data_IF_114195478235
#
_entry.id   IF_114195478235
#
_cell.length_a   1.000
_cell.length_b   1.000
_cell.length_c   1.000
_cell.angle_alpha   90.00
_cell.angle_beta   90.00
_cell.angle_gamma   90.00
#
_symmetry.space_group_name_H-M   'P 1'
#
loop_
_entity.id
_entity.type
_entity.pdbx_description
1 polymer ?
#
# COMPACT_ATOMS: atom_id res chain seq x y z
N UNK A 1 14.59 10.24 -3.88
CA UNK A 1 14.39 9.04 -3.10
C UNK A 1 16.07 8.42 -3.59
N UNK A 2 17.02 8.13 -2.82
CA UNK A 2 18.19 7.64 -2.83
C UNK A 2 18.18 6.09 -3.13
N UNK A 3 18.65 5.69 -4.57
CA UNK A 3 18.93 3.96 -3.92
C UNK A 3 20.27 3.55 -3.49
N UNK A 4 20.07 2.60 -2.56
CA UNK A 4 21.23 2.14 -1.55
C UNK A 4 22.06 1.70 -2.40
N UNK A 5 23.96 1.42 -2.03
CA UNK A 5 24.83 0.71 -2.54
C UNK A 5 24.21 -0.74 -2.86
N UNK A 6 24.93 -1.34 -3.95
CA UNK A 6 24.12 -2.56 -3.43
C UNK A 6 24.58 -3.90 -2.86
N UNK A 7 26.01 -3.61 -2.44
CA UNK A 7 26.12 -4.19 -1.16
C UNK A 7 25.52 -3.69 0.07
N UNK A 8 24.73 -3.13 0.23
CA UNK A 8 24.13 -2.82 1.41
C UNK A 8 22.59 -3.09 1.21
N UNK A 9 22.04 -3.88 0.50
CA UNK A 9 20.98 -4.26 0.07
C UNK A 9 21.06 -5.30 1.15
N UNK A 10 19.75 -6.04 1.65
CA UNK A 10 19.38 -7.51 2.48
C UNK A 10 19.95 -8.60 1.62
N UNK A 11 20.60 -9.24 2.48
CA UNK A 11 21.42 -10.64 1.66
C UNK A 11 19.94 -11.32 0.78
N UNK A 12 18.99 -11.32 1.26
CA UNK A 12 17.96 -12.10 0.43
C UNK A 12 17.79 -11.41 -1.40
N UNK A 13 18.06 -10.47 -1.06
CA UNK A 13 17.80 -9.08 -2.22
C UNK A 13 18.95 -9.52 -3.30
N UNK A 14 20.17 -10.28 -2.93
CA UNK A 14 21.94 -9.84 -3.42
C UNK A 14 21.72 -11.42 -4.52
N UNK A 15 21.34 -10.82 -5.44
CA UNK A 15 20.88 -12.33 -6.28
C UNK A 15 21.34 -11.59 -7.62
N UNK A 16 20.99 -12.39 -8.99
CA UNK A 16 20.97 -11.89 -10.47
C UNK A 16 20.48 -11.12 -10.76
N UNK A 17 19.48 -11.59 -10.26
CA UNK A 17 18.44 -10.83 -11.26
C UNK A 17 17.85 -9.90 -10.46
N UNK A 18 18.08 -9.56 -9.45
CA UNK A 18 17.46 -8.00 -8.64
C UNK A 18 18.83 -7.29 -9.09
N UNK A 19 20.07 -8.29 -9.19
CA UNK A 19 21.56 -6.94 -9.74
C UNK A 19 21.09 -6.37 -11.44
N UNK A 20 20.28 -7.04 -11.98
CA UNK A 20 20.12 -7.01 -13.33
C UNK A 20 19.03 -5.68 -13.23
N UNK A 21 17.76 -5.20 -12.86
CA UNK A 21 17.15 -4.15 -11.96
C UNK A 21 17.41 -3.38 -11.30
N UNK A 22 18.67 -3.41 -10.78
CA UNK A 22 19.44 -2.92 -9.71
C UNK A 22 20.15 -1.96 -10.88
N UNK A 23 21.25 -2.57 -11.72
CA UNK A 23 21.41 -1.47 -12.91
C UNK A 23 20.73 -0.73 -13.51
N UNK A 24 19.88 -0.88 -13.78
CA UNK A 24 19.03 -0.47 -14.90
C UNK A 24 18.52 0.97 -13.79
N UNK A 25 18.11 1.20 -12.91
CA UNK A 25 17.43 1.67 -11.74
C UNK A 25 18.55 2.80 -11.35
N UNK A 26 20.14 2.45 -11.18
CA UNK A 26 21.03 3.27 -11.07
C UNK A 26 21.16 3.84 -11.98
N UNK A 27 21.17 3.98 -13.08
CA UNK A 27 20.95 4.90 -14.40
C UNK A 27 20.03 5.81 -14.11
N UNK A 28 19.05 5.61 -13.67
CA UNK A 28 17.85 6.74 -13.60
C UNK A 28 17.86 7.14 -12.32
N UNK A 29 18.73 7.24 -11.46
CA UNK A 29 18.49 8.11 -10.11
C UNK A 29 18.14 9.53 -9.99
N UNK A 30 18.23 10.23 -11.24
CA UNK A 30 17.50 11.37 -11.32
C UNK A 30 16.07 11.13 -11.13
N UNK A 31 16.02 10.54 -12.03
CA UNK A 31 14.32 10.49 -12.51
C UNK A 31 13.52 9.97 -11.37
N UNK A 32 14.28 9.01 -9.94
CA UNK A 32 13.81 8.97 -9.25
C UNK A 32 13.63 9.83 -7.85
N UNK A 33 14.30 10.89 -7.68
CA UNK A 33 14.47 11.77 -7.01
C UNK A 33 13.42 12.75 -7.82
N UNK A 34 13.27 13.15 -8.77
CA UNK A 34 12.28 13.73 -8.82
C UNK A 34 10.80 13.38 -9.16
N UNK A 35 10.90 12.09 -8.80
CA UNK A 35 9.50 10.95 -8.79
C UNK A 35 9.32 11.10 -7.02
N UNK A 36 10.17 10.81 -6.13
CA UNK A 36 10.16 10.99 -4.96
C UNK A 36 9.50 12.48 -4.22
N UNK A 37 10.34 13.70 -5.37
CA UNK A 37 9.95 15.12 -4.71
C UNK A 37 8.33 14.97 -5.25
N UNK A 38 7.90 14.84 -6.66
CA UNK A 38 6.39 14.69 -6.95
C UNK A 38 5.74 14.07 -6.00
N UNK A 39 5.87 12.96 -5.83
CA UNK A 39 4.95 11.98 -4.50
C UNK A 39 4.69 12.53 -3.11
N UNK A 40 5.61 13.32 -2.51
CA UNK A 40 5.59 14.40 -2.08
C UNK A 40 4.19 15.01 -2.19
N UNK A 41 4.95 16.12 -2.94
CA UNK A 41 4.24 17.36 -2.82
C UNK A 41 2.86 17.14 -3.39
N UNK A 42 2.65 16.23 -3.88
CA UNK A 42 1.35 15.81 -4.89
C UNK A 42 0.52 15.25 -3.71
N UNK A 43 1.27 14.44 -2.90
CA UNK A 43 0.14 13.60 -1.59
C UNK A 43 0.16 14.72 -0.78
N UNK A 44 0.92 15.71 -0.28
CA UNK A 44 0.41 17.40 0.67
C UNK A 44 -0.48 17.64 -0.16
N UNK A 45 -0.36 17.87 -1.44
CA UNK A 45 -1.51 19.16 -1.68
C UNK A 45 -2.86 17.71 -1.62
N UNK A 46 -3.22 16.45 -2.14
CA UNK A 46 -4.16 15.95 -2.22
C UNK A 46 -4.79 15.82 -0.87
N UNK A 47 -4.00 15.59 0.55
CA UNK A 47 -4.09 15.19 1.46
C UNK A 47 -4.72 16.97 2.54
N UNK A 48 -4.06 17.68 1.61
CA UNK A 48 -5.23 19.30 2.50
C UNK A 48 -6.61 19.35 1.74
N UNK A 49 -6.84 19.19 -0.15
CA UNK A 49 -8.01 19.04 -0.71
C UNK A 49 -8.78 17.98 -0.16
N UNK A 50 -8.25 17.20 0.24
CA UNK A 50 -8.92 15.78 0.56
C UNK A 50 -9.87 15.48 2.18
N UNK A 51 -9.18 16.61 2.82
CA UNK A 51 -9.28 16.75 4.25
C UNK A 51 -10.49 16.83 4.30
N UNK A 52 -11.06 17.34 4.13
CA UNK A 52 -12.80 17.66 4.69
C UNK A 52 -13.89 16.62 4.53
N UNK A 53 -13.23 15.78 3.22
CA UNK A 53 -14.17 14.08 2.88
C UNK A 53 -13.34 13.30 3.94
N UNK A 54 -12.43 13.34 4.30
CA UNK A 54 -11.82 12.55 5.03
C UNK A 54 -12.05 12.42 6.44
N UNK A 55 -12.95 14.11 7.27
CA UNK A 55 -12.83 14.24 8.23
C UNK A 55 -14.52 13.55 8.16
N UNK A 56 -15.24 13.49 7.24
CA UNK A 56 -16.14 13.36 7.55
C UNK A 56 -16.78 11.90 7.31
N UNK A 57 -16.12 11.56 6.20
CA UNK A 57 -15.48 9.80 6.59
C UNK A 57 -15.02 9.17 7.92
N UNK A 58 -14.66 9.79 8.74
CA UNK A 58 -14.01 9.77 10.37
C UNK A 58 -15.03 9.72 10.82
N UNK A 59 -16.01 10.90 10.83
CA UNK A 59 -16.99 10.87 11.46
C UNK A 59 -18.52 9.62 11.32
N UNK A 60 -18.57 9.40 10.00
CA UNK A 60 -19.54 8.29 9.60
C UNK A 60 -18.49 6.93 10.25
N UNK A 61 -17.45 6.58 10.07
CA UNK A 61 -16.89 5.65 10.82
C UNK A 61 -17.11 5.47 12.34
N UNK A 62 -16.57 6.34 12.78
CA UNK A 62 -17.00 6.61 14.58
C UNK A 62 -18.05 6.52 14.69
N UNK A 63 -19.21 7.07 14.18
CA UNK A 63 -20.75 6.98 14.86
C UNK A 63 -21.16 5.39 14.25
N UNK A 64 -20.68 4.81 13.21
CA UNK A 64 -21.45 3.29 12.98
C UNK A 64 -20.91 2.22 14.02
N UNK A 65 -19.45 2.61 14.07
CA UNK A 65 -19.10 1.14 14.84
C UNK A 65 -17.82 1.83 15.83
N UNK A 66 -17.88 1.26 17.26
CA UNK A 66 -17.16 1.43 18.37
C UNK A 66 -15.47 1.20 18.00
N UNK A 67 -15.00 1.88 18.21
CA UNK A 67 -12.64 1.69 17.86
C UNK A 67 -12.31 3.14 17.31
N UNK A 68 -10.93 2.48 16.69
CA UNK A 68 -10.43 3.69 16.07
C UNK A 68 -10.61 3.64 14.61
N UNK A 69 -10.65 5.22 14.07
CA UNK A 69 -11.02 5.55 12.64
C UNK A 69 -10.61 4.88 11.66
N UNK A 70 -8.85 4.90 12.11
CA UNK A 70 -7.92 3.98 11.14
C UNK A 70 -7.69 2.30 11.55
N UNK A 71 -7.81 1.98 10.40
CA UNK A 71 -7.30 0.11 10.56
C UNK A 71 -5.32 0.23 10.14
N UNK A 72 -4.51 -0.31 10.63
CA UNK A 72 -3.11 -0.11 10.82
C UNK A 72 -2.71 -1.83 10.91
N UNK A 73 -2.33 -2.07 9.30
CA UNK A 73 -2.08 -3.72 8.69
C UNK A 73 -0.46 -3.29 8.72
N UNK A 74 0.17 -4.37 9.14
CA UNK A 74 1.59 -4.34 8.60
C UNK A 74 2.13 -5.21 7.72
N UNK A 75 2.95 -4.44 7.05
CA UNK A 75 2.59 -4.07 5.31
C UNK A 75 4.54 -4.39 5.03
N UNK A 76 5.01 -5.07 4.20
CA UNK A 76 5.98 -4.61 3.32
C UNK A 76 6.39 -3.60 2.41
N UNK A 77 7.46 -2.75 2.53
CA UNK A 77 7.81 -2.00 1.20
C UNK A 77 9.33 -1.77 0.93
N UNK A 78 9.71 -1.10 0.40
CA UNK A 78 11.15 -1.11 -0.04
C UNK A 78 12.51 -1.51 0.84
N UNK A 79 13.16 -2.30 -0.08
CA UNK A 79 14.10 -3.30 0.91
C UNK A 79 13.58 -4.58 2.04
N UNK A 80 12.25 -4.45 1.85
CA UNK A 80 11.94 -5.69 2.64
C UNK A 80 11.58 -5.22 4.18
N UNK A 81 11.42 -3.30 4.11
CA UNK A 81 11.46 -2.61 5.37
C UNK A 81 9.64 -2.98 5.79
N UNK A 82 9.23 -3.23 7.18
CA UNK A 82 7.77 -3.48 7.57
C UNK A 82 7.42 -1.96 7.75
N UNK A 83 6.09 -1.74 7.57
CA UNK A 83 5.55 -0.38 7.55
C UNK A 83 4.23 -0.59 8.47
N UNK A 84 2.92 0.34 8.56
CA UNK A 84 1.82 0.21 8.75
C UNK A 84 1.13 0.82 7.76
N UNK A 85 0.70 0.87 7.03
CA UNK A 85 -0.55 0.80 6.21
C UNK A 85 -1.51 1.54 6.61
N UNK A 86 -2.01 2.81 6.18
CA UNK A 86 -2.81 3.47 7.07
C UNK A 86 -4.10 3.26 5.95
N UNK A 87 -5.27 2.84 6.72
CA UNK A 87 -6.51 2.95 5.66
C UNK A 87 -7.59 3.51 6.89
N UNK A 88 -8.78 3.56 6.54
CA UNK A 88 -10.03 4.01 7.01
C UNK A 88 -10.27 2.35 7.13
N UNK A 89 -10.46 2.43 8.21
CA UNK A 89 -11.38 0.92 9.35
C UNK A 89 -12.93 0.86 8.12
N UNK A 90 -13.26 -0.42 7.89
CA UNK A 90 -14.31 -0.64 7.03
C UNK A 90 -15.27 -2.02 7.80
N UNK A 91 -14.60 -2.79 8.50
CA UNK A 91 -14.71 -3.69 9.74
C UNK A 91 -14.91 -3.32 10.73
N UNK A 92 -16.00 -4.48 11.68
CA UNK A 92 -15.74 -4.11 12.92
C UNK A 92 -15.11 -4.41 13.64
N UNK A 93 -15.04 -3.72 14.62
CA UNK A 93 -13.31 -4.45 15.50
C UNK A 93 -13.24 -5.72 15.73
N UNK A 94 -11.72 -5.70 15.72
CA UNK A 94 -11.03 -7.11 16.41
C UNK A 94 -11.43 -8.11 15.17
N UNK A 95 -12.03 -7.90 14.19
CA UNK A 95 -12.31 -8.66 12.72
C UNK A 95 -11.40 -9.54 12.25
N UNK A 96 -10.45 -9.22 11.92
CA UNK A 96 -8.56 -9.82 11.58
C UNK A 96 -8.69 -11.29 12.97
N UNK A 97 -9.02 -11.06 14.15
CA UNK A 97 -9.13 -12.30 15.11
C UNK A 97 -9.95 -13.27 14.81
N UNK A 98 -11.40 -12.78 14.25
CA UNK A 98 -12.45 -13.14 13.79
C UNK A 98 -12.69 -14.51 12.04
N UNK A 99 -11.75 -13.98 11.86
CA UNK A 99 -11.90 -14.81 10.27
C UNK A 99 -10.56 -14.75 9.48
N UNK A 100 -10.70 -15.07 8.21
CA UNK A 100 -9.85 -14.93 7.02
C UNK A 100 -8.98 -13.71 6.66
N UNK A 101 -7.59 -13.52 6.70
CA UNK A 101 -7.04 -12.60 6.17
C UNK A 101 -7.16 -11.96 4.88
N UNK A 102 -8.24 -12.63 4.22
CA UNK A 102 -8.42 -12.23 2.98
C UNK A 102 -10.17 -12.30 2.69
N UNK A 103 -10.85 -10.99 2.40
CA UNK A 103 -12.18 -10.70 2.57
C UNK A 103 -12.47 -11.63 1.08
N UNK A 104 -13.88 -12.68 1.30
CA UNK A 104 -14.64 -12.95 0.10
C UNK A 104 -15.50 -12.76 0.10
N UNK A 105 -16.32 -12.53 -1.02
CA UNK A 105 -18.06 -11.89 -1.27
C UNK A 105 -18.54 -10.89 -0.15
N UNK A 106 -19.52 -11.37 0.70
CA UNK A 106 -20.60 -10.41 1.35
C UNK A 106 -20.02 -11.32 2.99
N UNK A 107 -18.97 -10.35 3.22
CA UNK A 107 -18.37 -10.54 4.70
C UNK A 107 -19.23 -9.95 5.98
N UNK A 108 -19.96 -10.67 7.01
CA UNK A 108 -20.70 -9.85 7.92
C UNK A 108 -19.62 -8.72 8.60
N UNK A 109 -18.56 -9.19 9.02
CA UNK A 109 -17.86 -8.01 9.36
C UNK A 109 -17.48 -6.90 9.02
N UNK A 110 -17.93 -6.68 7.66
CA UNK A 110 -17.72 -5.49 6.85
C UNK A 110 -19.20 -4.65 7.60
N UNK A 111 -18.81 -3.19 8.05
CA UNK A 111 -20.21 -2.40 8.22
C UNK A 111 -20.31 -1.73 7.01
N UNK A 112 -21.51 -0.97 7.54
CA UNK A 112 -22.54 -0.66 6.05
C UNK A 112 -21.98 0.78 5.44
N UNK A 113 -20.95 1.44 6.45
CA UNK A 113 -20.63 2.64 5.76
C UNK A 113 -19.06 2.24 4.96
N UNK A 114 -18.60 1.40 5.76
CA UNK A 114 -17.46 0.05 5.16
C UNK A 114 -17.76 0.10 3.96
N UNK A 115 -18.73 -0.64 3.77
CA UNK A 115 -19.00 -1.31 2.12
C UNK A 115 -19.05 -0.17 1.31
N UNK A 116 -19.75 0.88 1.48
CA UNK A 116 -19.96 2.01 0.81
C UNK A 116 -18.41 2.81 0.03
N UNK A 117 -17.75 2.45 1.39
CA UNK A 117 -15.88 3.81 1.38
C UNK A 117 -15.36 2.54 0.43
N UNK A 118 -15.32 1.19 0.54
CA UNK A 118 -14.73 0.38 -0.42
C UNK A 118 -15.11 0.07 -1.73
N UNK A 119 -16.04 0.13 -2.04
CA UNK A 119 -16.64 0.18 -3.25
C UNK A 119 -16.02 1.66 -4.31
N UNK A 120 -16.07 2.57 -4.02
CA UNK A 120 -15.15 4.15 -4.24
C UNK A 120 -14.02 3.58 -3.74
N UNK A 121 -12.96 3.08 -3.13
CA UNK A 121 -11.43 2.80 -3.38
C UNK A 121 -11.54 3.83 -2.10
N UNK A 122 -12.42 4.83 -1.50
CA UNK A 122 -12.18 5.89 -0.23
C UNK A 122 -11.50 5.23 0.68
N UNK A 123 -11.47 4.73 1.39
CA UNK A 123 -10.89 3.55 2.32
C UNK A 123 -9.28 4.00 1.92
N UNK A 124 -8.48 3.92 1.12
CA UNK A 124 -7.21 3.56 0.85
C UNK A 124 -6.32 5.14 0.80
N UNK A 125 -7.51 6.71 1.13
CA UNK A 125 -7.06 7.83 0.78
C UNK A 125 -6.35 8.01 2.17
N UNK A 126 -6.00 7.78 3.38
CA UNK A 126 -5.11 8.20 4.44
C UNK A 126 -3.62 7.00 3.98
N UNK A 127 -3.85 6.51 3.25
CA UNK A 127 -2.38 5.90 2.47
C UNK A 127 -1.30 7.05 2.09
N UNK A 128 -2.01 8.91 1.48
CA UNK A 128 -0.94 9.46 1.12
C UNK A 128 -0.30 10.14 2.28
N UNK A 129 -0.64 9.53 3.92
CA UNK A 129 0.57 9.70 4.66
C UNK A 129 1.34 8.85 4.81
N UNK A 130 0.79 7.49 4.12
CA UNK A 130 2.17 6.77 4.31
C UNK A 130 3.23 7.13 2.98
N UNK A 131 2.40 7.95 1.85
CA UNK A 131 3.28 8.51 0.76
C UNK A 131 4.33 9.78 1.31
N UNK A 132 3.48 10.27 1.80
CA UNK A 132 4.75 11.58 2.44
C UNK A 132 5.69 11.61 3.41
N UNK A 133 5.39 10.45 4.15
CA UNK A 133 6.14 9.50 5.16
C UNK A 133 7.55 8.77 4.37
N UNK A 134 7.04 8.42 3.00
CA UNK A 134 8.13 7.31 2.06
C UNK A 134 8.10 6.17 2.00
N UNK A 135 7.42 5.89 2.90
CA UNK A 135 6.91 4.23 2.72
C UNK A 135 6.47 3.77 1.78
N UNK A 136 5.57 4.53 1.09
CA UNK A 136 4.97 4.25 -0.60
C UNK A 136 4.69 5.36 -1.48
N UNK A 137 4.72 5.05 -2.56
CA UNK A 137 4.68 5.94 -3.55
C UNK A 137 2.79 6.30 -4.26
N UNK A 138 2.98 6.62 -4.91
CA UNK A 138 1.47 6.52 -5.59
C UNK A 138 1.61 5.02 -6.59
N UNK A 139 2.46 4.95 -7.56
CA UNK A 139 2.55 3.66 -8.69
C UNK A 139 3.66 3.42 -8.10
N UNK A 140 3.56 1.97 -7.83
CA UNK A 140 4.62 0.73 -7.35
C UNK A 140 3.30 -0.41 -7.22
N UNK A 141 4.48 -1.51 -6.92
CA UNK A 141 3.49 -2.80 -6.56
C UNK A 141 3.13 -2.62 -5.28
N UNK A 142 1.94 -3.71 -5.06
CA UNK A 142 1.22 -3.44 -3.94
C UNK A 142 1.82 -4.15 -2.88
N UNK A 143 1.65 -3.41 -1.72
CA UNK A 143 2.03 -3.76 -0.29
C UNK A 143 1.64 -5.10 -0.25
N UNK A 144 2.50 -6.42 0.09
CA UNK A 144 2.17 -7.57 0.55
C UNK A 144 2.74 -7.54 2.12
N UNK A 145 1.83 -8.57 2.76
CA UNK A 145 2.15 -9.12 4.01
C UNK A 145 3.57 -10.23 3.75
N UNK A 146 3.84 -10.38 5.22
CA UNK A 146 5.30 -10.94 5.05
C UNK A 146 5.37 -11.95 4.96
N UNK A 147 4.37 -12.89 5.27
CA UNK A 147 4.12 -14.11 4.86
C UNK A 147 4.15 -14.23 3.11
N UNK A 148 3.58 -14.00 2.61
CA UNK A 148 3.53 -13.53 0.91
C UNK A 148 5.17 -13.23 0.49
N UNK A 149 5.66 -12.51 0.83
CA UNK A 149 6.35 -12.18 0.67
C UNK A 149 7.82 -12.68 0.74
N UNK A 150 7.75 -13.69 2.16
CA UNK A 150 8.79 -14.69 2.01
C UNK A 150 8.66 -15.85 0.94
N UNK A 151 7.92 -16.22 -0.06
CA UNK A 151 7.77 -16.52 -1.33
C UNK A 151 7.82 -16.30 -2.55
N UNK A 152 8.32 -14.77 -2.42
CA UNK A 152 8.75 -14.45 -3.17
C UNK A 152 9.85 -15.00 -4.26
N UNK A 153 9.85 -14.82 -5.82
CA UNK A 153 11.06 -15.46 -6.19
C UNK A 153 12.00 -14.70 -6.14
N UNK A 154 13.04 -15.14 -6.91
CA UNK A 154 14.39 -14.29 -6.62
C UNK A 154 13.93 -12.76 -7.65
N UNK A 155 13.63 -12.77 -8.64
CA UNK A 155 13.04 -11.97 -9.47
C UNK A 155 12.02 -10.89 -9.23
N UNK A 156 11.19 -11.89 -8.19
CA UNK A 156 10.20 -11.08 -8.09
C UNK A 156 10.58 -9.71 -6.44
N UNK A 157 11.61 -10.78 -5.80
CA UNK A 157 12.18 -9.68 -4.96
C UNK A 157 12.87 -8.24 -5.80
N UNK A 158 12.75 -8.25 -7.18
CA UNK A 158 13.35 -6.88 -7.59
C UNK A 158 12.53 -6.12 -7.26
N UNK A 159 11.00 -6.02 -7.16
CA UNK A 159 10.20 -4.84 -7.04
C UNK A 159 10.16 -4.76 -5.27
N UNK A 160 10.80 -5.28 -4.91
CA UNK A 160 11.75 -4.64 -3.17
C UNK A 160 12.59 -3.33 -3.79
N UNK A 161 13.13 -3.35 -4.55
CA UNK A 161 14.24 -2.13 -4.84
C UNK A 161 13.51 -0.79 -4.87
N UNK A 162 12.08 -1.03 -4.80
CA UNK A 162 11.42 0.61 -4.98
C UNK A 162 10.10 0.49 -4.07
N UNK A 163 9.63 1.71 -3.45
CA UNK A 163 8.60 1.71 -2.49
C UNK A 163 7.29 0.60 -3.55
N UNK A 164 6.67 0.41 -1.99
CA UNK A 164 4.90 -0.11 -2.32
C UNK A 164 4.31 0.88 -3.47
N UNK A 165 3.30 0.39 -4.14
CA UNK A 165 3.09 1.91 -4.64
C UNK A 165 1.12 1.77 -3.77
N UNK A 166 0.25 3.07 -3.33
CA UNK A 166 -0.92 2.71 -3.85
C UNK A 166 -1.79 1.96 -4.93
N UNK A 167 -1.51 2.40 -6.15
CA UNK A 167 -1.58 1.68 -7.34
C UNK A 167 -0.32 1.09 -8.00
N UNK A 168 -0.97 -0.14 -8.65
CA UNK A 168 -0.12 -0.96 -9.27
C UNK A 168 -0.46 -0.95 -10.80
N UNK A 169 0.12 -1.14 -11.97
CA UNK A 169 -0.32 -2.24 -13.00
C UNK A 169 -1.53 -3.13 -13.19
N UNK A 170 -1.06 -4.00 -12.73
CA UNK A 170 -2.02 -5.46 -11.72
C UNK A 170 -3.06 -4.78 -11.68
N UNK A 171 -2.88 -3.58 -10.54
CA UNK A 171 -4.45 -3.20 -9.97
C UNK A 171 -5.23 -2.10 -11.04
N UNK A 172 -4.97 -1.67 -12.35
CA UNK A 172 -5.41 -0.77 -13.31
C UNK A 172 -5.92 -2.03 -14.20
N UNK A 173 -5.24 -3.10 -14.68
CA UNK A 173 -5.66 -4.25 -15.67
C UNK A 173 -6.53 -5.04 -15.25
N UNK A 174 -6.81 -5.67 -14.11
CA UNK A 174 -7.31 -6.71 -12.90
C UNK A 174 -8.24 -6.00 -12.50
N UNK A 175 -8.49 -4.30 -13.01
CA UNK A 175 -9.69 -3.94 -11.95
C UNK A 175 -10.74 -4.48 -11.63
N UNK A 176 -11.71 -5.64 -12.45
CA UNK A 176 -12.93 -6.44 -12.31
C UNK A 176 -12.44 -7.50 -11.82
N UNK A 177 -11.21 -7.78 -10.90
CA UNK A 177 -10.99 -9.35 -10.66
C UNK A 177 -11.77 -9.64 -9.59
N UNK A 178 -12.86 -8.82 -8.83
CA UNK A 178 -13.61 -9.17 -8.29
C UNK A 178 -15.25 -9.87 -8.74
N UNK A 179 -15.14 -9.29 -10.37
CA UNK A 179 -16.35 -9.90 -11.25
C UNK A 179 -16.01 -11.11 -11.93
N UNK A 180 -14.71 -11.51 -12.04
CA UNK A 180 -13.66 -12.81 -12.65
C UNK A 180 -13.65 -13.99 -11.49
N UNK A 181 -13.73 -13.90 -10.09
CA UNK A 181 -13.47 -14.70 -9.17
C UNK A 181 -14.95 -15.26 -8.83
N UNK A 182 -15.90 -14.53 -9.45
CA UNK A 182 -17.44 -15.19 -8.99
C UNK A 182 -18.07 -15.62 -10.19
#
# INVERSE_FOLDING_TARGET
MILKKYEALPENMKNNEVKEYYEILKHKKFSLIIKRVFDFFAALILLIILSPIMLILAIMIKLESKGPVFYRQERITKYGKKFRIFKFRTMVQDADKKGALVTMGQDPRITKVGNRIRKCRLDELPQLLNVIKGEMSFVGTRPEVEKYVKEYSNEMKATLLMPAGISSRASIEYRDEDEIIN
#
